data_IF_528444198692
#
_entry.id   IF_528444198692
#
_cell.length_a   1.000
_cell.length_b   1.000
_cell.length_c   1.000
_cell.angle_alpha   90.00
_cell.angle_beta   90.00
_cell.angle_gamma   90.00
#
_symmetry.space_group_name_H-M   'P 1'
#
loop_
_entity.id
_entity.type
_entity.pdbx_description
1 polymer ?
#
# COMPACT_ATOMS: atom_id res chain seq x y z
N UNK A 1 -23.00 41.19 4.02
CA UNK A 1 -21.44 41.17 3.95
C UNK A 1 -20.41 40.45 4.27
N UNK A 2 -19.47 39.75 3.76
CA UNK A 2 -18.80 38.56 3.95
C UNK A 2 -17.19 39.26 4.05
N UNK A 3 -16.10 39.34 5.44
CA UNK A 3 -15.45 39.59 5.82
C UNK A 3 -14.50 39.00 4.92
N UNK A 4 -14.34 39.76 3.93
CA UNK A 4 -12.71 39.28 3.08
C UNK A 4 -12.08 39.08 3.49
N UNK A 5 -11.26 37.66 3.44
CA UNK A 5 -10.06 37.33 4.04
C UNK A 5 -8.98 38.03 3.44
N UNK A 6 -8.50 38.91 3.71
CA UNK A 6 -6.86 40.01 3.27
C UNK A 6 -5.69 38.52 3.13
N UNK A 7 -5.50 38.21 2.63
CA UNK A 7 -4.21 37.50 2.15
C UNK A 7 -3.11 38.05 1.99
N UNK A 8 -2.01 37.91 3.16
CA UNK A 8 -0.91 38.88 3.41
C UNK A 8 -0.21 38.27 2.82
N UNK A 9 0.25 38.44 1.45
CA UNK A 9 1.63 37.79 1.54
C UNK A 9 3.25 38.12 2.34
N UNK A 10 3.75 37.52 2.76
CA UNK A 10 4.99 38.01 4.42
C UNK A 10 6.27 37.63 3.11
N UNK A 11 6.99 38.22 2.54
CA UNK A 11 8.14 38.03 2.17
C UNK A 11 9.02 38.53 2.99
N UNK A 12 9.72 37.70 4.39
CA UNK A 12 10.63 38.04 5.35
C UNK A 12 11.45 36.57 5.09
N UNK A 13 13.12 37.16 5.22
CA UNK A 13 14.29 36.54 4.81
C UNK A 13 14.08 34.99 6.02
N UNK A 14 14.62 33.66 5.52
CA UNK A 14 15.56 32.67 5.97
C UNK A 14 14.43 31.87 6.48
N UNK A 15 13.28 31.28 6.60
CA UNK A 15 13.18 29.90 7.03
C UNK A 15 12.48 29.25 5.71
N UNK A 16 12.36 27.71 5.23
CA UNK A 16 11.71 27.47 4.56
C UNK A 16 10.17 27.49 4.62
N UNK A 17 9.86 28.13 3.13
CA UNK A 17 9.00 28.98 2.36
C UNK A 17 7.72 28.19 2.35
N UNK A 18 7.37 27.35 3.14
CA UNK A 18 5.72 27.24 3.18
C UNK A 18 5.08 28.48 2.83
N UNK A 19 4.09 28.21 2.33
CA UNK A 19 3.09 28.86 2.28
C UNK A 19 1.69 28.67 3.76
N UNK A 20 2.27 29.25 4.49
CA UNK A 20 1.11 29.45 5.93
C UNK A 20 0.49 30.29 5.37
N UNK A 21 -0.93 29.50 5.22
CA UNK A 21 -2.50 29.60 5.45
C UNK A 21 -2.70 30.31 6.63
N UNK A 22 -2.46 30.13 7.40
CA UNK A 22 -2.73 30.09 8.85
C UNK A 22 -1.88 29.71 10.19
N UNK A 23 -1.22 30.75 11.17
CA UNK A 23 -0.46 30.69 12.21
C UNK A 23 -1.24 32.23 12.79
N UNK A 24 -1.89 32.35 13.47
CA UNK A 24 -2.30 33.14 14.56
C UNK A 24 -2.95 32.93 15.71
N UNK A 25 -1.52 32.98 16.52
CA UNK A 25 -1.21 33.28 17.79
C UNK A 25 -0.02 32.60 18.28
N UNK A 26 0.80 33.38 18.86
CA UNK A 26 1.91 32.87 20.50
C UNK A 26 1.15 32.73 21.33
N UNK A 27 1.13 31.49 22.06
CA UNK A 27 1.64 30.66 23.25
C UNK A 27 2.27 30.02 23.56
N UNK A 28 4.02 29.63 24.00
CA UNK A 28 4.26 28.54 24.63
C UNK A 28 3.12 28.23 25.86
N UNK A 29 2.64 26.97 25.68
CA UNK A 29 1.90 25.79 26.44
C UNK A 29 1.39 25.24 26.38
N UNK A 30 2.08 24.14 27.08
CA UNK A 30 1.58 22.44 27.32
C UNK A 30 0.51 21.99 26.20
N UNK A 31 1.26 20.63 25.57
CA UNK A 31 0.32 20.20 24.71
C UNK A 31 -0.58 19.25 25.08
N UNK A 32 -1.90 19.13 25.25
CA UNK A 32 -2.88 18.23 25.58
C UNK A 32 -3.39 17.89 24.22
N UNK A 33 -4.16 16.78 24.10
CA UNK A 33 -4.46 16.76 22.68
C UNK A 33 -6.12 16.66 22.66
N UNK A 34 -6.23 17.92 23.47
CA UNK A 34 -7.55 18.92 23.25
C UNK A 34 -6.91 19.70 22.33
N UNK A 35 -6.34 19.77 21.90
CA UNK A 35 -6.35 21.54 20.98
C UNK A 35 -7.47 21.69 19.77
N UNK A 36 -8.19 22.83 20.51
CA UNK A 36 -9.79 22.69 19.93
C UNK A 36 -9.34 23.40 18.23
N UNK A 37 -10.31 22.91 17.82
CA UNK A 37 -10.33 23.19 15.89
C UNK A 37 -10.48 24.10 15.91
N UNK A 38 -9.66 25.45 15.00
CA UNK A 38 -9.40 26.87 15.05
C UNK A 38 -10.08 27.21 13.87
N UNK A 39 -9.61 26.16 12.85
CA UNK A 39 -10.53 26.32 11.11
C UNK A 39 -11.32 25.44 10.70
N UNK A 40 -12.91 26.42 10.41
CA UNK A 40 -13.72 25.43 9.70
C UNK A 40 -13.96 25.60 8.05
N UNK A 41 -14.49 24.64 7.91
CA UNK A 41 -15.28 24.94 6.50
C UNK A 41 -14.66 25.56 5.27
N UNK A 42 -13.47 25.82 5.46
CA UNK A 42 -12.32 26.62 4.22
C UNK A 42 -12.38 25.94 2.66
N UNK A 43 -12.73 26.62 1.69
CA UNK A 43 -12.72 25.57 0.47
C UNK A 43 -11.34 26.68 -0.30
N UNK A 44 -10.88 25.77 -0.87
CA UNK A 44 -9.41 26.44 -2.25
C UNK A 44 -9.70 25.31 -3.04
N UNK A 45 -10.28 26.13 -4.24
CA UNK A 45 -10.84 25.85 -5.41
C UNK A 45 -10.23 26.40 -6.66
N UNK A 46 -10.02 26.31 -8.00
CA UNK A 46 -9.71 26.21 -9.18
C UNK A 46 -8.71 27.72 -9.17
N UNK A 47 -7.11 27.25 -8.18
CA UNK A 47 -6.14 28.37 -8.22
C UNK A 47 -4.84 27.24 -8.34
N UNK A 48 -3.62 27.77 -9.13
CA UNK A 48 -2.80 27.37 -9.18
C UNK A 48 -1.65 27.99 -8.15
N UNK A 49 -0.63 27.06 -7.13
CA UNK A 49 0.12 27.05 -6.44
C UNK A 49 1.23 26.68 -6.94
N UNK A 50 2.02 27.68 -7.67
CA UNK A 50 3.56 27.64 -7.84
C UNK A 50 4.36 28.19 -7.27
N UNK A 51 5.34 26.97 -6.39
CA UNK A 51 6.37 27.16 -5.32
C UNK A 51 7.48 27.68 -5.96
N UNK A 52 7.41 27.99 -7.15
CA UNK A 52 8.71 28.42 -7.65
C UNK A 52 10.38 27.82 -7.15
N UNK A 53 10.25 26.30 -7.03
CA UNK A 53 10.92 25.57 -6.04
C UNK A 53 11.67 26.11 -5.19
N UNK A 54 10.51 26.32 -4.39
CA UNK A 54 10.35 26.72 -2.70
C UNK A 54 10.04 26.85 -1.99
N UNK A 55 10.49 25.49 -0.98
CA UNK A 55 9.03 25.06 0.23
C UNK A 55 8.13 24.31 -0.33
N UNK A 56 7.00 24.64 -0.28
CA UNK A 56 5.57 23.76 -0.68
C UNK A 56 4.36 24.80 -1.15
N UNK A 57 3.43 24.20 -1.17
CA UNK A 57 2.39 24.71 -1.29
C UNK A 57 1.55 24.94 0.19
N UNK A 58 0.35 24.13 0.30
CA UNK A 58 -0.80 24.14 1.11
C UNK A 58 -0.69 24.07 2.88
N UNK A 59 -0.23 24.52 3.65
CA UNK A 59 -0.34 23.62 5.50
C UNK A 59 -1.50 23.83 5.51
N UNK A 60 -2.51 22.63 5.70
CA UNK A 60 -3.35 22.72 6.74
C UNK A 60 -3.21 22.16 8.31
N UNK A 61 -3.82 22.97 9.50
CA UNK A 61 -2.98 22.86 10.75
C UNK A 61 -4.52 22.90 11.52
N UNK A 62 -4.95 22.01 12.49
CA UNK A 62 -5.81 22.43 13.57
C UNK A 62 -6.65 22.59 13.39
N UNK A 63 -7.64 22.19 12.21
CA UNK A 63 -8.44 22.36 11.40
C UNK A 63 -9.50 21.42 11.02
N UNK A 64 -10.97 21.15 10.74
CA UNK A 64 -12.13 20.52 10.14
C UNK A 64 -12.96 20.68 8.91
N UNK A 65 -12.97 19.81 8.02
CA UNK A 65 -13.75 19.87 6.92
C UNK A 65 -13.85 21.18 6.08
N UNK A 66 -12.38 20.45 5.64
CA UNK A 66 -11.07 21.63 4.92
C UNK A 66 -11.54 20.65 3.49
N UNK A 67 -11.45 21.87 2.04
CA UNK A 67 -11.96 21.19 0.91
C UNK A 67 -10.29 21.77 -0.33
N UNK A 68 -10.15 21.06 -0.74
CA UNK A 68 -8.74 21.38 -1.81
C UNK A 68 -8.86 20.25 -2.96
N UNK A 69 -10.20 21.18 -3.87
CA UNK A 69 -10.00 20.57 -5.14
C UNK A 69 -9.83 21.36 -6.41
N UNK A 70 -9.77 20.94 -7.55
CA UNK A 70 -9.43 21.59 -8.55
C UNK A 70 -8.15 22.50 -8.97
N UNK A 71 -7.36 22.09 -8.12
CA UNK A 71 -5.96 22.94 -7.73
C UNK A 71 -4.98 22.07 -8.42
N UNK A 72 -3.87 22.93 -8.58
CA UNK A 72 -2.69 22.52 -9.56
C UNK A 72 -1.66 23.34 -8.99
N UNK A 73 -0.76 22.12 -8.42
CA UNK A 73 0.14 22.26 -7.24
C UNK A 73 1.60 22.07 -8.51
N UNK A 74 2.68 23.12 -8.76
CA UNK A 74 3.76 22.88 -8.82
C UNK A 74 4.92 23.32 -8.62
N UNK A 75 5.93 22.44 -8.73
CA UNK A 75 7.38 23.28 -8.36
C UNK A 75 7.70 23.57 -6.91
N UNK A 76 7.14 22.73 -5.83
CA UNK A 76 7.66 22.41 -4.42
C UNK A 76 8.79 21.60 -4.23
N UNK A 77 9.37 21.79 -3.52
CA UNK A 77 10.58 21.21 -2.98
C UNK A 77 10.49 20.37 -1.25
N UNK A 78 9.36 21.11 -0.50
CA UNK A 78 8.95 20.15 0.21
C UNK A 78 7.88 19.32 -0.12
N UNK A 79 6.34 19.83 0.26
CA UNK A 79 5.25 19.21 0.72
C UNK A 79 4.19 20.37 -0.53
N UNK A 80 3.87 19.39 -1.23
CA UNK A 80 2.69 20.10 -2.14
C UNK A 80 1.62 20.52 -1.10
N UNK A 81 1.16 19.56 -0.49
CA UNK A 81 -0.13 20.09 0.80
C UNK A 81 0.55 19.27 2.21
N UNK A 82 0.13 19.24 3.21
CA UNK A 82 0.73 19.22 3.87
C UNK A 82 -0.55 19.71 5.22
N UNK A 83 -1.07 18.04 5.83
CA UNK A 83 -2.03 17.98 6.71
C UNK A 83 -1.43 17.73 8.00
N UNK A 84 -1.24 18.62 9.28
CA UNK A 84 -1.26 17.92 10.78
C UNK A 84 -2.33 18.28 11.67
N UNK A 85 -2.83 17.30 12.56
CA UNK A 85 -3.67 17.53 13.32
C UNK A 85 -4.96 17.72 12.51
N UNK A 86 -6.13 17.91 13.55
CA UNK A 86 -7.34 17.96 12.83
C UNK A 86 -8.10 17.16 12.21
N UNK A 87 -9.44 16.81 11.38
CA UNK A 87 -9.81 15.66 11.04
C UNK A 87 -10.83 16.38 9.46
N UNK A 88 -10.82 15.16 8.45
CA UNK A 88 -11.76 15.62 7.11
C UNK A 88 -10.90 17.02 6.18
N UNK A 89 -10.23 16.80 5.57
CA UNK A 89 -9.63 17.22 5.18
C UNK A 89 -9.78 16.05 3.64
N UNK A 90 -10.14 17.00 3.08
CA UNK A 90 -10.83 16.63 1.38
C UNK A 90 -9.79 17.36 0.14
N UNK A 91 -9.26 16.08 -0.29
CA UNK A 91 -8.41 17.05 -1.53
C UNK A 91 -8.91 15.56 -2.64
N UNK A 92 -9.23 16.50 -3.86
CA UNK A 92 -10.29 15.96 -4.51
C UNK A 92 -9.63 16.82 -6.30
N UNK A 93 -9.64 15.89 -7.37
CA UNK A 93 -9.79 16.20 -8.54
C UNK A 93 -8.59 17.47 -8.95
N UNK A 94 -6.94 16.95 -7.89
CA UNK A 94 -6.02 17.83 -8.18
C UNK A 94 -5.35 17.39 -9.07
N UNK A 95 -3.74 18.58 -9.29
CA UNK A 95 -2.72 17.73 -10.13
C UNK A 95 -1.46 18.14 -9.24
N UNK A 96 -0.79 17.54 -8.99
CA UNK A 96 0.36 17.89 -7.94
C UNK A 96 1.54 17.23 -8.57
N UNK A 97 2.46 18.04 -8.68
CA UNK A 97 4.14 17.35 -9.13
C UNK A 97 5.20 18.44 -8.93
N UNK A 98 6.34 18.26 -8.39
CA UNK A 98 7.75 18.86 -8.83
C UNK A 98 8.41 19.64 -9.84
N UNK A 99 7.55 18.80 -10.85
CA UNK A 99 7.94 18.88 -12.27
C UNK A 99 7.15 19.23 -13.15
N UNK A 100 6.90 20.16 -13.83
CA UNK A 100 5.77 19.98 -15.03
C UNK A 100 6.07 19.39 -16.53
N UNK A 101 6.49 18.01 -16.40
CA UNK A 101 6.74 16.87 -17.08
C UNK A 101 5.86 15.83 -17.19
N UNK A 102 5.85 15.11 -18.38
CA UNK A 102 5.03 13.73 -18.39
C UNK A 102 5.98 12.47 -18.25
N UNK A 103 6.70 12.81 -18.04
CA UNK A 103 7.76 11.68 -18.07
C UNK A 103 9.20 11.79 -18.52
N UNK A 104 10.15 10.46 -18.45
CA UNK A 104 11.15 10.72 -19.14
C UNK A 104 11.86 11.74 -18.61
N UNK A 105 12.25 12.86 -17.51
CA UNK A 105 13.13 13.90 -17.23
C UNK A 105 14.26 13.41 -16.88
N UNK A 106 15.15 13.98 -16.89
CA UNK A 106 16.57 13.57 -17.14
C UNK A 106 17.45 13.76 -15.77
N UNK A 107 16.31 14.81 -14.77
CA UNK A 107 15.99 14.97 -13.21
C UNK A 107 15.77 14.49 -12.77
N UNK A 108 14.82 13.51 -13.01
CA UNK A 108 13.92 12.21 -12.21
C UNK A 108 14.46 11.83 -10.58
N UNK A 109 16.16 11.63 -11.06
CA UNK A 109 16.50 10.74 -9.99
C UNK A 109 16.96 12.09 -8.54
N UNK A 110 16.93 13.31 -8.92
CA UNK A 110 17.29 14.21 -8.28
C UNK A 110 15.33 14.60 -7.46
N UNK A 111 14.28 14.39 -7.44
CA UNK A 111 13.02 15.12 -7.05
C UNK A 111 13.08 14.75 -5.78
N UNK A 112 12.87 15.19 -5.11
CA UNK A 112 12.82 15.37 -3.69
C UNK A 112 11.27 15.82 -2.93
N UNK A 113 10.55 16.24 -3.47
CA UNK A 113 9.42 16.31 -2.87
C UNK A 113 8.41 15.68 -2.78
N UNK A 114 7.59 16.28 -1.74
CA UNK A 114 5.97 15.03 -1.19
C UNK A 114 5.02 15.77 -1.61
N UNK A 115 4.44 15.02 -2.60
CA UNK A 115 3.04 15.62 -3.54
C UNK A 115 1.79 15.90 -2.00
N UNK A 116 1.61 14.65 -1.16
CA UNK A 116 0.71 15.03 -0.02
C UNK A 116 1.21 14.29 0.80
N UNK A 117 1.17 15.24 2.13
CA UNK A 117 1.73 14.27 3.63
C UNK A 117 0.53 14.52 4.51
N UNK A 118 -0.15 13.38 4.85
CA UNK A 118 -1.53 13.34 5.62
C UNK A 118 -0.87 13.21 7.19
N UNK A 119 -0.25 14.07 7.94
CA UNK A 119 -0.31 13.42 9.95
C UNK A 119 -1.75 13.68 10.34
N UNK A 120 -2.96 13.67 10.02
CA UNK A 120 -4.08 13.70 10.35
C UNK A 120 -5.19 12.64 10.45
N UNK A 121 -6.32 12.20 10.73
CA UNK A 121 -6.68 11.15 10.48
C UNK A 121 -8.39 11.66 9.78
N UNK A 122 -9.08 10.84 9.34
CA UNK A 122 -10.52 11.03 8.64
C UNK A 122 -10.07 11.53 7.59
N UNK A 123 -8.97 11.38 6.84
CA UNK A 123 -9.24 12.57 5.21
C UNK A 123 -9.51 11.69 4.14
N UNK A 124 -9.43 12.31 3.19
CA UNK A 124 -9.86 11.37 1.57
C UNK A 124 -9.10 12.42 0.81
N UNK A 125 -8.61 11.68 -0.03
CA UNK A 125 -8.01 11.84 -1.27
C UNK A 125 -8.55 11.26 -2.62
N UNK A 126 -9.08 11.71 -3.42
CA UNK A 126 -9.87 11.40 -4.60
C UNK A 126 -9.50 12.14 -6.00
N UNK A 127 -9.50 11.09 -7.01
CA UNK A 127 -8.99 11.96 -8.32
C UNK A 127 -8.47 12.43 -8.27
N UNK A 128 -6.94 12.45 -7.36
CA UNK A 128 -5.72 12.81 -7.65
C UNK A 128 -4.46 12.62 -8.57
N UNK A 129 -4.32 13.25 -9.20
CA UNK A 129 -3.06 12.43 -10.15
C UNK A 129 -1.84 13.52 -9.08
N UNK A 130 -0.79 12.76 -8.65
CA UNK A 130 0.44 13.22 -8.85
C UNK A 130 1.55 12.62 -9.77
N UNK A 131 2.33 13.85 -10.04
CA UNK A 131 3.58 13.16 -10.91
C UNK A 131 4.77 14.12 -10.37
N UNK A 132 6.13 13.56 -10.98
CA UNK A 132 7.88 14.17 -10.82
C UNK A 132 8.05 14.48 -9.59
N UNK A 133 7.01 13.92 -8.65
CA UNK A 133 7.35 14.19 -6.57
C UNK A 133 8.41 13.00 -6.30
N UNK A 134 9.24 12.75 -5.32
CA UNK A 134 9.98 12.13 -4.60
C UNK A 134 8.79 10.70 -4.32
N UNK A 135 8.28 11.58 -3.13
CA UNK A 135 7.15 10.91 -2.45
C UNK A 135 5.77 11.53 -3.36
N UNK A 136 4.59 10.48 -3.60
CA UNK A 136 3.32 10.52 -3.81
C UNK A 136 2.53 11.19 -2.79
N UNK A 137 2.00 10.08 -1.81
CA UNK A 137 1.60 10.50 -0.75
C UNK A 137 2.11 9.76 0.50
N UNK A 138 2.20 10.27 1.59
CA UNK A 138 2.42 9.78 3.02
C UNK A 138 1.20 9.65 3.57
N UNK A 139 0.86 8.61 4.23
CA UNK A 139 -0.19 8.31 5.80
C UNK A 139 0.62 8.10 7.07
N UNK A 140 0.60 9.21 7.65
CA UNK A 140 1.05 9.18 8.99
C UNK A 140 0.21 9.17 10.35
N UNK A 141 -1.40 9.56 9.51
CA UNK A 141 -2.67 9.50 10.24
C UNK A 141 -3.65 8.18 10.22
N UNK A 142 -4.42 7.79 11.17
CA UNK A 142 -5.50 6.79 10.62
C UNK A 142 -6.39 6.96 10.42
N UNK A 143 -7.13 6.18 9.78
CA UNK A 143 -8.81 6.05 8.73
C UNK A 143 -8.90 6.99 7.56
N UNK A 144 -7.88 6.67 6.89
CA UNK A 144 -7.92 7.99 5.63
C UNK A 144 -8.54 7.52 4.78
N UNK A 145 -9.15 7.44 3.67
CA UNK A 145 -9.35 6.95 2.17
C UNK A 145 -8.31 7.86 0.98
N UNK A 146 -7.58 6.99 0.37
CA UNK A 146 -7.02 7.05 -1.07
C UNK A 146 -7.76 6.84 -1.72
N UNK A 147 -8.61 7.08 -2.75
CA UNK A 147 -8.95 6.28 -4.25
C UNK A 147 -9.00 7.28 -5.53
N UNK A 148 -9.10 6.68 -6.62
CA UNK A 148 -8.62 7.06 -8.06
C UNK A 148 -7.46 8.07 -8.41
N UNK A 149 -6.50 7.43 -7.03
CA UNK A 149 -5.02 8.22 -7.17
C UNK A 149 -4.13 7.69 -8.24
N UNK A 150 -3.75 8.70 -8.92
CA UNK A 150 -2.82 8.12 -10.12
C UNK A 150 -1.17 8.72 -9.53
N UNK A 151 -0.18 8.17 -9.34
CA UNK A 151 1.07 7.88 -9.24
C UNK A 151 1.38 7.98 -10.50
N UNK A 152 2.27 8.75 -10.92
CA UNK A 152 3.20 8.59 -12.25
C UNK A 152 4.47 9.54 -11.70
N UNK A 153 5.04 9.20 -10.22
CA UNK A 153 5.77 10.06 -9.81
C UNK A 153 6.92 9.78 -9.86
N UNK A 154 8.33 9.55 -9.16
CA UNK A 154 9.58 9.37 -9.41
C UNK A 154 9.57 8.12 -8.87
N UNK A 155 10.36 7.36 -10.36
CA UNK A 155 10.18 5.92 -10.36
C UNK A 155 10.43 5.13 -9.42
N UNK A 156 10.46 4.02 -8.76
CA UNK A 156 10.63 3.03 -7.77
C UNK A 156 12.06 2.57 -7.46
N UNK A 157 12.08 2.37 -9.14
CA UNK A 157 14.03 1.82 -9.53
C UNK A 157 14.85 2.94 -9.24
N UNK A 158 14.48 4.74 -8.78
CA UNK A 158 15.34 5.65 -8.60
C UNK A 158 15.25 5.83 -6.98
N UNK A 159 14.34 5.30 -6.46
CA UNK A 159 13.78 4.94 -5.16
C UNK A 159 13.07 6.06 -5.02
N UNK A 160 12.22 6.97 -5.54
CA UNK A 160 10.61 6.77 -5.38
C UNK A 160 9.32 6.22 -4.73
N UNK A 161 8.31 6.95 -3.95
CA UNK A 161 7.44 6.45 -3.66
C UNK A 161 6.15 6.51 -4.05
N UNK A 162 5.22 5.63 -4.52
CA UNK A 162 3.70 6.16 -5.08
C UNK A 162 3.30 6.54 -3.35
N UNK A 163 2.95 5.86 -2.52
CA UNK A 163 2.05 5.77 -1.35
C UNK A 163 3.00 5.18 -0.25
N UNK A 164 3.39 5.94 0.62
CA UNK A 164 3.99 5.38 1.79
C UNK A 164 2.85 5.32 3.15
N UNK A 165 2.50 4.63 3.56
CA UNK A 165 1.61 4.27 4.63
C UNK A 165 2.18 3.66 6.20
N UNK A 166 2.61 4.61 6.99
CA UNK A 166 3.12 4.57 8.45
C UNK A 166 1.97 4.49 9.57
N UNK A 167 0.71 4.50 9.43
CA UNK A 167 -0.23 4.19 10.50
C UNK A 167 -1.50 3.49 9.55
N UNK A 168 -2.13 3.02 10.69
CA UNK A 168 -3.35 1.82 10.55
C UNK A 168 -4.86 2.78 10.01
N UNK A 169 -5.41 1.67 9.53
CA UNK A 169 -6.95 1.83 9.25
C UNK A 169 -7.07 2.69 8.04
N UNK A 170 -5.99 2.58 7.18
CA UNK A 170 -6.09 3.23 5.51
C UNK A 170 -6.78 2.50 4.78
N UNK A 171 -7.04 3.35 3.77
CA UNK A 171 -7.75 2.05 2.43
C UNK A 171 -7.63 2.77 1.47
N UNK A 172 -6.76 2.08 0.46
CA UNK A 172 -6.47 2.66 -0.62
C UNK A 172 -6.95 2.14 -1.99
N UNK A 173 -7.79 2.66 -2.39
CA UNK A 173 -8.37 1.71 -3.66
C UNK A 173 -8.51 2.38 -5.01
N UNK A 174 -8.83 1.41 -5.94
CA UNK A 174 -8.72 1.89 -7.00
C UNK A 174 -7.77 3.03 -7.93
N UNK A 175 -6.41 2.71 -7.47
CA UNK A 175 -5.95 3.55 -7.59
C UNK A 175 -4.60 3.09 -8.37
N UNK A 176 -3.87 3.50 -9.50
CA UNK A 176 -3.42 3.52 -10.54
C UNK A 176 -1.88 3.73 -9.86
N UNK A 177 -0.97 3.21 -10.21
CA UNK A 177 0.64 3.42 -9.65
C UNK A 177 1.18 3.00 -10.84
N UNK A 178 2.23 4.05 -11.79
CA UNK A 178 2.58 3.80 -12.85
C UNK A 178 4.49 4.19 -12.40
N UNK A 179 5.11 2.59 -12.37
CA UNK A 179 6.45 2.51 -12.32
C UNK A 179 6.52 2.75 -10.58
N UNK A 180 5.29 2.97 -9.75
CA UNK A 180 5.69 3.18 -8.26
C UNK A 180 5.51 2.42 -7.49
N UNK A 181 6.05 2.05 -6.53
CA UNK A 181 5.42 1.18 -5.81
C UNK A 181 4.72 1.82 -4.10
N UNK A 182 3.70 1.17 -3.61
CA UNK A 182 3.22 1.11 -1.92
C UNK A 182 3.37 0.74 -0.91
N UNK A 183 4.31 1.36 -0.28
CA UNK A 183 5.29 0.97 0.91
C UNK A 183 4.24 1.17 2.08
N UNK A 184 4.65 -0.14 3.14
CA UNK A 184 3.60 -0.15 3.94
C UNK A 184 4.42 -0.75 5.08
N UNK A 185 4.29 0.47 6.48
CA UNK A 185 5.16 -0.02 7.67
C UNK A 185 4.83 -0.55 8.98
N UNK A 186 4.89 -1.97 9.60
CA UNK A 186 3.84 -2.66 10.05
C UNK A 186 2.67 -2.24 9.73
N UNK A 187 1.81 -3.30 8.82
CA UNK A 187 0.71 -3.00 8.59
C UNK A 187 -0.37 -2.84 9.69
N UNK A 188 -1.32 -2.70 9.58
CA UNK A 188 -2.26 -2.59 11.23
C UNK A 188 -3.65 -2.74 10.47
N UNK A 189 -4.77 -3.34 10.12
CA UNK A 189 -6.15 -2.86 9.33
C UNK A 189 -5.39 -1.99 8.19
N UNK A 190 -4.99 -2.21 7.02
CA UNK A 190 -4.91 -1.65 5.55
C UNK A 190 -5.47 -2.34 4.80
N UNK A 191 -5.68 -1.78 4.19
CA UNK A 191 -6.72 -2.76 2.88
C UNK A 191 -5.56 -1.32 1.49
N UNK A 192 -5.13 -2.29 0.25
CA UNK A 192 -4.93 -1.76 -0.97
C UNK A 192 -6.09 -2.76 -1.65
N UNK A 193 -6.82 -2.06 -2.49
CA UNK A 193 -7.66 -2.87 -3.11
C UNK A 193 -8.02 -2.36 -4.92
N UNK A 194 -8.33 -3.30 -5.68
CA UNK A 194 -8.55 -2.97 -7.14
C UNK A 194 -7.66 -1.80 -7.73
N UNK A 195 -6.69 -1.83 -7.51
CA UNK A 195 -5.70 -0.88 -7.94
C UNK A 195 -5.08 -1.63 -9.06
N UNK A 196 -4.36 -0.82 -10.39
CA UNK A 196 -3.64 -0.87 -11.05
C UNK A 196 -2.09 -0.82 -11.45
N UNK A 197 -1.03 -1.61 -11.29
CA UNK A 197 0.28 -1.53 -10.84
C UNK A 197 0.68 -2.00 -12.02
N UNK A 198 1.61 -0.63 -12.72
CA UNK A 198 1.88 -0.74 -13.90
C UNK A 198 3.54 -0.32 -14.43
N UNK A 199 4.37 -1.62 -15.10
CA UNK A 199 5.86 -1.32 -15.20
C UNK A 199 6.33 -1.84 -13.50
N UNK A 200 6.61 -3.13 -13.15
CA UNK A 200 6.86 -3.23 -12.09
C UNK A 200 6.61 -2.68 -10.75
N UNK A 201 5.62 -1.42 -10.60
CA UNK A 201 5.06 -1.20 -9.50
C UNK A 201 4.68 -2.03 -8.40
N UNK A 202 4.84 -2.50 -7.68
CA UNK A 202 4.64 -3.14 -6.52
C UNK A 202 3.93 -2.76 -5.38
N UNK A 203 3.81 -3.54 -3.74
CA UNK A 203 3.67 -3.57 -2.91
C UNK A 203 4.83 -3.84 -2.03
N UNK A 204 5.21 -3.00 -1.10
CA UNK A 204 6.30 -3.39 -0.31
C UNK A 204 5.83 -3.72 1.36
N UNK A 205 6.04 -4.70 1.86
CA UNK A 205 5.64 -4.96 3.39
C UNK A 205 6.92 -4.45 3.96
N UNK A 206 7.05 -3.34 4.63
CA UNK A 206 8.17 -2.89 5.56
C UNK A 206 8.21 -3.64 7.28
N UNK A 207 9.20 -4.43 7.69
CA UNK A 207 9.02 -4.60 8.95
C UNK A 207 9.73 -3.43 9.88
N UNK A 208 9.10 -2.80 10.69
CA UNK A 208 10.12 -1.75 11.83
C UNK A 208 10.17 -2.36 12.72
N UNK A 209 8.68 -2.83 13.69
CA UNK A 209 8.68 -3.94 14.52
C UNK A 209 8.60 -5.33 14.40
N UNK A 210 7.98 -5.65 13.36
CA UNK A 210 7.93 -6.93 12.87
C UNK A 210 6.53 -7.89 13.40
N UNK A 211 5.56 -6.84 13.14
CA UNK A 211 4.01 -6.99 13.38
C UNK A 211 3.48 -6.46 11.91
N UNK A 212 2.38 -7.35 11.63
CA UNK A 212 1.53 -7.55 10.83
C UNK A 212 0.17 -8.08 10.67
N UNK A 213 -0.90 -7.23 11.06
CA UNK A 213 -2.20 -7.63 11.34
C UNK A 213 -3.27 -7.06 10.98
N UNK A 214 -4.30 -7.45 10.05
CA UNK A 214 -5.55 -6.94 9.83
C UNK A 214 -5.01 -6.58 8.04
N UNK A 215 -4.07 -6.93 7.21
CA UNK A 215 -3.66 -6.56 5.78
C UNK A 215 -4.49 -7.23 4.85
N UNK A 216 -5.25 -6.37 3.93
CA UNK A 216 -5.77 -7.25 2.76
C UNK A 216 -5.23 -6.33 1.55
N UNK A 217 -4.59 -7.27 0.48
CA UNK A 217 -4.29 -6.71 -1.00
C UNK A 217 -5.05 -7.40 -1.90
N UNK A 218 -5.70 -7.12 -2.64
CA UNK A 218 -7.01 -8.06 -3.35
C UNK A 218 -7.10 -7.32 -4.53
N UNK A 219 -7.51 -7.59 -5.50
CA UNK A 219 -8.34 -7.42 -6.21
C UNK A 219 -7.67 -6.71 -7.67
N UNK A 220 -5.92 -6.43 -7.42
CA UNK A 220 -4.98 -5.75 -8.30
C UNK A 220 -4.88 -6.17 -9.53
N UNK A 221 -4.38 -5.72 -10.58
CA UNK A 221 -4.27 -5.86 -11.24
C UNK A 221 -2.55 -5.42 -11.53
N UNK A 222 -1.24 -6.37 -11.86
CA UNK A 222 -0.15 -5.71 -11.94
C UNK A 222 0.77 -6.21 -12.89
N UNK A 223 1.47 -5.22 -13.84
CA UNK A 223 1.82 -5.35 -15.38
C UNK A 223 3.70 -5.05 -15.09
N UNK A 224 4.40 -5.76 -15.38
CA UNK A 224 5.98 -5.90 -15.21
C UNK A 224 6.60 -6.54 -16.26
N UNK A 225 7.76 -5.97 -16.52
CA UNK A 225 8.76 -6.66 -17.59
C UNK A 225 9.29 -8.18 -17.05
N UNK A 226 8.85 -8.83 -18.22
CA UNK A 226 8.88 -10.38 -17.37
C UNK A 226 10.70 -11.03 -16.92
N UNK A 227 11.61 -10.32 -18.14
CA UNK A 227 12.68 -10.48 -17.22
C UNK A 227 13.29 -10.41 -15.90
N UNK A 228 12.45 -8.93 -15.05
CA UNK A 228 12.82 -8.51 -13.95
C UNK A 228 11.86 -9.56 -12.83
N UNK A 229 10.86 -10.03 -13.33
CA UNK A 229 9.78 -10.69 -12.45
C UNK A 229 9.58 -10.16 -11.00
N UNK A 230 9.56 -9.29 -10.76
CA UNK A 230 9.25 -8.12 -9.58
C UNK A 230 8.14 -9.12 -8.86
N UNK A 231 8.07 -9.43 -7.76
CA UNK A 231 7.22 -9.67 -7.07
C UNK A 231 6.27 -9.00 -6.07
N UNK A 232 4.96 -8.90 -6.86
CA UNK A 232 4.31 -8.23 -6.65
C UNK A 232 3.89 -7.74 -5.24
N UNK A 233 4.56 -8.94 -4.08
CA UNK A 233 4.25 -8.20 -3.17
C UNK A 233 5.86 -8.80 -2.30
N UNK A 234 6.53 -7.79 -1.69
CA UNK A 234 7.58 -7.88 -0.91
C UNK A 234 8.09 -7.89 0.23
N UNK A 235 8.28 -8.45 0.97
CA UNK A 235 9.01 -8.10 2.47
C UNK A 235 10.53 -7.19 2.34
N UNK A 236 10.56 -6.66 2.98
CA UNK A 236 11.28 -5.48 3.88
C UNK A 236 11.81 -5.72 5.02
N UNK A 237 12.59 -6.83 4.97
CA UNK A 237 12.83 -7.11 6.94
C UNK A 237 12.45 -8.33 7.22
N UNK A 238 11.82 -9.05 8.57
CA UNK A 238 11.48 -9.67 9.12
C UNK A 238 9.90 -9.38 9.74
N UNK A 239 9.08 -9.91 9.64
CA UNK A 239 7.76 -10.09 10.51
C UNK A 239 7.66 -11.78 10.93
N UNK A 240 7.41 -11.03 13.17
CA UNK A 240 7.75 -12.55 13.93
C UNK A 240 5.86 -12.63 14.66
N UNK A 241 5.39 -11.43 14.00
CA UNK A 241 3.82 -11.58 14.33
C UNK A 241 3.42 -11.66 13.18
N UNK A 242 2.26 -12.46 12.58
CA UNK A 242 1.62 -12.53 11.09
C UNK A 242 0.08 -12.74 11.41
N UNK A 243 -0.73 -11.88 11.64
CA UNK A 243 -2.38 -12.12 11.22
C UNK A 243 -3.30 -11.53 10.80
N UNK A 244 -4.27 -12.40 10.33
CA UNK A 244 -5.41 -11.77 9.52
C UNK A 244 -4.71 -11.29 8.27
N UNK A 245 -3.83 -12.02 7.50
CA UNK A 245 -3.35 -11.24 6.25
C UNK A 245 -3.81 -11.53 5.01
N UNK A 246 -4.45 -11.40 4.11
CA UNK A 246 -5.35 -12.12 3.24
C UNK A 246 -4.37 -11.06 1.83
N UNK A 247 -4.11 -12.16 1.31
CA UNK A 247 -2.67 -11.26 -0.19
C UNK A 247 -3.78 -12.05 -1.09
N UNK A 248 -4.66 -12.01 -1.80
CA UNK A 248 -5.10 -12.40 -2.41
C UNK A 248 -5.96 -12.14 -4.06
N UNK A 249 -6.56 -13.05 -5.02
CA UNK A 249 -7.15 -12.35 -6.12
C UNK A 249 -6.85 -11.40 -6.60
N UNK A 250 -5.41 -11.57 -6.71
CA UNK A 250 -4.38 -10.13 -7.72
C UNK A 250 -3.96 -10.69 -9.17
N UNK A 251 -4.06 -10.46 -9.88
CA UNK A 251 -4.08 -10.63 -11.36
C UNK A 251 -2.30 -10.32 -12.09
N UNK A 252 -1.20 -10.93 -11.92
CA UNK A 252 0.09 -10.35 -13.00
C UNK A 252 0.33 -10.82 -14.30
N UNK A 253 0.66 -9.71 -15.21
CA UNK A 253 1.52 -9.84 -16.22
C UNK A 253 3.09 -9.85 -16.35
N UNK A 254 3.80 -10.53 -16.44
CA UNK A 254 5.34 -10.61 -16.75
C UNK A 254 6.18 -10.21 -14.98
N UNK A 255 5.29 -10.42 -14.04
CA UNK A 255 5.59 -10.09 -12.71
C UNK A 255 5.61 -11.64 -11.76
N UNK A 256 5.81 -11.91 -10.72
CA UNK A 256 5.94 -12.75 -9.29
C UNK A 256 4.85 -12.64 -9.01
N UNK A 257 3.77 -13.55 -8.71
CA UNK A 257 2.64 -13.65 -8.28
C UNK A 257 2.89 -13.95 -7.07
N UNK A 258 2.33 -13.16 -5.80
CA UNK A 258 2.93 -13.70 -4.29
C UNK A 258 1.40 -13.85 -3.65
N UNK A 259 1.02 -14.64 -2.80
CA UNK A 259 -0.22 -14.80 -2.40
C UNK A 259 -0.58 -15.55 -0.55
N UNK A 260 -1.32 -15.17 0.32
CA UNK A 260 -1.38 -16.08 1.00
C UNK A 260 -2.19 -17.16 1.10
N UNK A 261 -3.06 -16.98 -0.23
CA UNK A 261 -3.94 -18.70 -0.46
C UNK A 261 -2.93 -19.14 -1.60
N UNK A 262 -2.80 -20.51 -1.58
CA UNK A 262 -1.87 -21.09 -2.63
C UNK A 262 -2.75 -22.01 -3.20
N UNK A 263 -2.93 -22.62 -4.35
CA UNK A 263 -3.92 -23.29 -5.07
C UNK A 263 -2.52 -24.35 -6.19
N UNK A 264 -2.35 -25.31 -6.20
CA UNK A 264 -1.41 -25.94 -7.05
C UNK A 264 -1.77 -27.56 -7.01
N UNK A 265 -1.61 -27.91 -8.12
CA UNK A 265 -1.81 -29.40 -8.23
C UNK A 265 -0.35 -30.13 -8.94
N UNK A 266 -0.38 -31.40 -8.25
CA UNK A 266 0.86 -32.07 -8.86
C UNK A 266 0.31 -33.46 -9.62
N UNK A 267 0.79 -34.22 -10.76
CA UNK A 267 0.16 -35.11 -11.17
C UNK A 267 1.59 -36.76 -10.73
N UNK A 268 1.22 -37.68 -10.64
CA UNK A 268 2.43 -38.20 -10.43
C UNK A 268 2.01 -39.65 -10.31
N UNK A 269 2.81 -40.89 -10.77
CA UNK A 269 2.93 -42.07 -10.64
C UNK A 269 3.75 -42.71 -9.53
N UNK A 270 3.07 -43.42 -8.20
CA UNK A 270 4.10 -43.52 -7.06
C UNK A 270 3.35 -43.71 -6.05
N UNK A 271 4.20 -43.34 -4.86
CA UNK A 271 3.29 -43.24 -3.33
C UNK A 271 3.43 -41.61 -2.63
N UNK A 272 4.14 -40.89 -3.48
CA UNK A 272 4.42 -39.73 -2.85
C UNK A 272 4.13 -38.69 -3.90
N UNK A 273 3.52 -37.64 -3.45
CA UNK A 273 3.32 -36.19 -4.32
C UNK A 273 3.95 -35.14 -3.34
N UNK A 274 4.69 -34.27 -3.75
CA UNK A 274 5.24 -33.27 -3.30
C UNK A 274 4.91 -31.66 -3.77
N UNK A 275 4.23 -30.74 -2.49
CA UNK A 275 3.78 -29.74 -3.83
C UNK A 275 4.60 -28.75 -2.87
N UNK A 276 5.24 -27.60 -3.79
CA UNK A 276 6.15 -26.95 -2.98
C UNK A 276 5.32 -25.20 -3.55
N UNK A 277 5.26 -24.96 -2.39
CA UNK A 277 4.24 -23.07 -2.74
C UNK A 277 5.41 -22.25 -2.81
N UNK A 278 6.64 -22.34 -2.41
CA UNK A 278 7.77 -21.07 -2.13
C UNK A 278 7.59 -20.17 -2.76
N UNK A 279 7.24 -20.56 -4.42
CA UNK A 279 7.15 -19.47 -5.33
C UNK A 279 6.10 -18.55 -5.14
N UNK A 280 4.98 -19.02 -4.56
CA UNK A 280 3.13 -18.18 -4.39
C UNK A 280 3.35 -17.65 -3.32
N UNK A 281 3.74 -18.49 -2.27
CA UNK A 281 3.63 -18.25 -0.91
C UNK A 281 4.52 -16.64 -0.22
N UNK A 282 3.88 -15.66 0.27
CA UNK A 282 4.30 -14.63 0.94
C UNK A 282 5.72 -14.72 2.20
N UNK A 283 4.45 -15.40 2.94
CA UNK A 283 5.51 -15.86 4.17
C UNK A 283 6.17 -17.47 4.52
N UNK A 284 8.06 -16.84 4.67
CA UNK A 284 8.09 -18.28 4.75
C UNK A 284 7.53 -19.61 6.04
N UNK A 285 7.29 -20.71 5.63
CA UNK A 285 7.25 -21.48 6.40
C UNK A 285 5.82 -21.53 7.66
N UNK A 286 4.67 -20.98 6.46
CA UNK A 286 3.30 -20.53 7.24
C UNK A 286 2.29 -21.00 6.85
N UNK A 287 2.55 -22.10 6.40
CA UNK A 287 1.22 -22.96 5.28
C UNK A 287 0.55 -22.95 6.96
N UNK A 288 -0.91 -22.68 7.62
CA UNK A 288 -1.34 -22.99 8.17
C UNK A 288 -2.62 -24.21 8.11
N UNK A 289 -3.32 -24.25 7.29
CA UNK A 289 -4.18 -25.30 6.67
C UNK A 289 -3.92 -25.72 5.18
N UNK A 290 -4.35 -26.91 5.29
CA UNK A 290 -4.36 -27.37 3.91
C UNK A 290 -5.78 -28.35 3.37
N UNK A 291 -6.06 -28.09 2.45
CA UNK A 291 -7.18 -28.52 2.02
C UNK A 291 -6.98 -29.42 0.75
N UNK A 292 -6.76 -30.70 0.13
CA UNK A 292 -6.70 -31.27 -0.98
C UNK A 292 -7.66 -32.19 -1.15
N UNK A 293 -7.56 -32.47 -2.29
CA UNK A 293 -7.91 -33.66 -3.20
C UNK A 293 -7.49 -34.56 -3.80
N UNK A 294 -7.56 -35.83 -3.77
CA UNK A 294 -6.72 -36.85 -4.40
C UNK A 294 -7.58 -37.68 -5.52
N UNK A 295 -7.03 -37.71 -6.36
CA UNK A 295 -7.90 -38.18 -7.58
C UNK A 295 -6.66 -38.89 -8.61
N UNK A 296 -6.82 -40.35 -8.37
CA UNK A 296 -6.92 -41.23 -8.77
C UNK A 296 -7.71 -42.26 -10.43
N UNK A 297 -7.49 -41.51 -11.50
CA UNK A 297 -8.35 -41.76 -12.81
C UNK A 297 -7.64 -43.34 -12.84
N UNK A 298 -8.67 -44.40 -13.29
CA UNK A 298 -7.56 -45.47 -13.80
C UNK A 298 -7.72 -46.49 -12.66
N UNK A 299 -8.22 -46.30 -11.23
CA UNK A 299 -8.61 -47.38 -10.66
C UNK A 299 -9.01 -48.50 -10.80
N UNK A 300 -8.31 -49.60 -11.57
CA UNK A 300 -9.16 -50.78 -12.05
C UNK A 300 -8.94 -51.67 -11.02
N UNK A 301 -8.27 -50.86 -9.26
CA UNK A 301 -7.78 -51.77 -8.20
C UNK A 301 -8.90 -52.33 -7.43
N UNK A 302 -8.59 -53.38 -6.82
CA UNK A 302 -9.91 -54.11 -5.44
C UNK A 302 -9.68 -52.99 -4.89
N UNK A 303 -10.08 -51.66 -4.44
CA UNK A 303 -10.21 -51.37 -3.14
C UNK A 303 -9.85 -49.24 -3.42
N UNK A 304 -10.15 -48.68 -2.66
CA UNK A 304 -9.25 -47.14 -2.32
C UNK A 304 -8.02 -47.06 -1.84
N UNK A 305 -6.58 -46.53 -2.64
CA UNK A 305 -5.89 -46.25 -1.57
C UNK A 305 -5.93 -45.62 -0.57
N UNK A 306 -4.87 -46.06 0.43
CA UNK A 306 -5.51 -45.32 1.76
C UNK A 306 -4.14 -44.03 1.61
N UNK A 307 -4.68 -42.52 1.59
CA UNK A 307 -3.48 -41.61 1.46
C UNK A 307 -3.82 -40.70 2.63
N UNK A 308 -2.45 -40.23 3.51
CA UNK A 308 -2.44 -38.60 3.77
C UNK A 308 -1.82 -37.87 3.53
N UNK A 309 -1.61 -36.93 4.40
CA UNK A 309 -1.06 -35.78 4.45
C UNK A 309 0.05 -35.99 5.14
N UNK A 310 1.70 -36.31 5.39
CA UNK A 310 2.61 -36.49 6.07
C UNK A 310 3.58 -35.60 6.56
N UNK A 311 3.57 -34.62 5.54
CA UNK A 311 4.65 -33.58 5.82
C UNK A 311 3.70 -31.80 5.58
N UNK A 312 3.69 -31.00 6.10
CA UNK A 312 4.02 -29.21 5.83
C UNK A 312 4.98 -28.70 7.16
N UNK A 313 6.09 -28.57 5.76
CA UNK A 313 7.44 -27.69 6.62
C UNK A 313 7.82 -27.09 5.14
N UNK A 314 8.48 -25.35 5.63
CA UNK A 314 9.30 -25.05 4.47
C UNK A 314 8.41 -24.83 3.44
N UNK A 315 7.14 -24.38 3.61
CA UNK A 315 6.21 -24.48 2.17
C UNK A 315 5.50 -25.18 1.43
N UNK A 316 6.22 -26.49 2.17
CA UNK A 316 6.36 -27.80 0.78
C UNK A 316 4.89 -28.85 1.54
N UNK A 317 4.19 -29.18 1.07
CA UNK A 317 3.30 -30.43 1.30
C UNK A 317 3.66 -31.81 0.86
N UNK A 318 3.63 -32.38 1.67
CA UNK A 318 4.02 -34.17 1.25
C UNK A 318 2.54 -34.59 1.54
N UNK A 319 1.86 -35.39 0.39
CA UNK A 319 1.20 -36.79 0.11
C UNK A 319 1.19 -38.08 0.01
N UNK A 320 1.39 -38.84 0.51
CA UNK A 320 2.03 -40.00 0.53
C UNK A 320 0.71 -41.40 0.56
N UNK A 321 0.45 -42.10 0.28
CA UNK A 321 -0.39 -43.48 -0.41
C UNK A 321 0.15 -44.66 0.65
N UNK A 322 -0.51 -45.46 1.02
CA UNK A 322 0.17 -46.98 0.99
C UNK A 322 0.54 -47.66 0.11
N UNK A 323 -0.38 -47.66 -1.41
CA UNK A 323 0.12 -47.99 -2.34
C UNK A 323 0.33 -47.27 -3.67
N UNK A 324 1.57 -47.85 -4.45
CA UNK A 324 1.57 -46.94 -6.14
C UNK A 324 0.41 -47.08 -6.95
N UNK A 325 0.28 -45.53 -6.95
CA UNK A 325 -1.18 -45.35 -8.08
C UNK A 325 -0.53 -44.25 -9.05
N UNK A 326 -1.65 -44.55 -10.23
CA UNK A 326 -0.98 -42.88 -10.64
C UNK A 326 -2.43 -42.09 -10.16
N UNK A 327 -2.32 -40.68 -9.98
CA UNK A 327 -2.94 -39.78 -9.11
C UNK A 327 -2.59 -38.46 -9.35
N UNK A 328 -3.20 -37.73 -9.16
CA UNK A 328 -3.63 -36.03 -9.14
C UNK A 328 -3.97 -35.63 -7.64
N UNK A 329 -2.77 -34.65 -7.36
CA UNK A 329 -3.55 -34.32 -5.78
C UNK A 329 -3.88 -32.42 -5.95
N UNK A 330 -4.82 -32.24 -6.07
CA UNK A 330 -5.27 -30.65 -6.07
C UNK A 330 -4.88 -30.06 -4.74
N UNK A 331 -4.63 -29.16 -4.59
CA UNK A 331 -4.54 -28.62 -2.91
C UNK A 331 -4.58 -26.94 -2.91
N UNK A 332 -5.18 -26.97 -1.97
CA UNK A 332 -5.28 -24.87 -1.62
C UNK A 332 -4.47 -24.94 -0.08
N UNK A 333 -3.65 -24.25 0.01
CA UNK A 333 -3.73 -23.93 1.43
C UNK A 333 -3.46 -22.53 1.80
N UNK A 334 -3.40 -22.20 3.02
CA UNK A 334 -3.41 -20.46 3.33
C UNK A 334 -2.25 -20.60 4.67
N UNK A 335 -2.07 -18.93 4.62
CA UNK A 335 -1.36 -18.15 5.38
C UNK A 335 -2.15 -17.87 6.99
N UNK A 336 -2.77 -17.41 7.03
CA UNK A 336 -4.17 -16.82 7.66
C UNK A 336 -4.60 -18.04 9.26
N UNK A 337 -4.59 -17.39 10.19
CA UNK A 337 -4.89 -17.72 11.56
C UNK A 337 -6.24 -17.90 11.75
N UNK A 338 -7.14 -18.74 11.76
CA UNK A 338 -8.35 -18.78 12.17
C UNK A 338 -8.73 -18.18 13.99
N UNK A 339 -10.07 -17.94 13.80
CA UNK A 339 -10.44 -17.36 15.35
C UNK A 339 -10.52 -18.88 16.33
N UNK A 340 -9.31 -18.93 17.23
CA UNK A 340 -9.73 -19.80 18.45
C UNK A 340 -8.13 -20.85 18.08
N UNK A 341 -7.39 -20.45 16.84
CA UNK A 341 -6.05 -21.14 16.25
C UNK A 341 -4.89 -20.09 17.65
N UNK A 342 -5.24 -19.17 17.55
CA UNK A 342 -4.00 -18.51 18.85
C UNK A 342 -3.46 -19.02 19.82
N UNK A 343 -4.12 -19.85 20.14
CA UNK A 343 -3.91 -20.69 21.84
C UNK A 343 -3.40 -21.82 21.44
N UNK A 344 -3.12 -22.47 20.17
CA UNK A 344 -2.51 -23.99 20.01
C UNK A 344 -0.58 -23.50 19.66
N UNK A 345 -0.82 -22.31 19.80
CA UNK A 345 1.04 -22.00 19.75
C UNK A 345 1.75 -20.76 20.21
N UNK A 346 0.96 -21.07 21.72
CA UNK A 346 1.98 -20.65 22.57
C UNK A 346 2.92 -21.40 23.55
#
# INVERSE_FOLDING_TARGET
>A
MSPFVNLKYSLEDNKPEQLFILPLTNSEGYFDQKSPISYEDITFRDILFDSSYRGGGIFVIDSARIRIHDCFFIHFTSEGILVQKGHETFISTSFLGQRSTVGGDKGERDFSGTAIDLASNDNAVTDVVIFSAATGIILRGQANLLTGVHCYNKATVFGGVGILVKSAQNRIHNCYMDYNAIVIEDPFQVQVANGFFLEDGNIVLKSIKGKISGLNIINNMLSGEPKNMVPIVKLDGQFTSVDQVVIDHNNVDGMSLKSTVGKLAVSGNGKKWVIDFSSVSVFPNKINHVHYSFYAPGVNVVGFPLHAMTNVSSNVVVVESDMAVTGVVSMVVDQNNMVGERNFLM
#
